data_IF_949357735992
#
_entry.id   IF_949357735992
#
_cell.length_a   1.000
_cell.length_b   1.000
_cell.length_c   1.000
_cell.angle_alpha   90.00
_cell.angle_beta   90.00
_cell.angle_gamma   90.00
#
_symmetry.space_group_name_H-M   'P 1'
#
loop_
_entity.id
_entity.type
_entity.pdbx_description
1 polymer ?
#
# COMPACT_ATOMS: atom_id res chain seq x y z
N UNK A 1 34.34 -12.69 -41.33
CA UNK A 1 33.51 -11.27 -40.88
C UNK A 1 32.11 -11.55 -40.10
N UNK A 2 31.93 -11.95 -38.84
CA UNK A 2 30.74 -12.79 -38.19
C UNK A 2 29.67 -11.31 -38.10
N UNK A 3 28.19 -11.56 -38.22
CA UNK A 3 27.90 -10.52 -37.85
C UNK A 3 26.64 -11.32 -36.70
N UNK A 4 27.21 -10.97 -35.64
CA UNK A 4 26.37 -11.23 -34.41
C UNK A 4 24.77 -10.46 -34.14
N UNK A 5 23.92 -11.25 -34.38
CA UNK A 5 22.64 -10.84 -34.11
C UNK A 5 22.41 -11.22 -32.54
N UNK A 6 22.40 -10.09 -31.91
CA UNK A 6 22.03 -10.14 -30.62
C UNK A 6 20.52 -9.82 -31.36
N UNK A 7 19.76 -11.37 -30.55
CA UNK A 7 17.98 -11.07 -30.70
C UNK A 7 18.05 -10.44 -29.52
N UNK A 8 16.99 -9.24 -29.35
CA UNK A 8 16.45 -8.55 -28.15
C UNK A 8 14.99 -9.31 -28.19
N UNK A 9 15.15 -10.80 -26.98
CA UNK A 9 13.81 -11.15 -27.10
C UNK A 9 12.98 -9.68 -25.92
N UNK A 10 12.31 -9.07 -25.99
CA UNK A 10 11.28 -8.67 -25.63
C UNK A 10 10.36 -9.50 -25.17
N UNK A 11 10.91 -10.21 -23.69
CA UNK A 11 9.87 -10.94 -22.72
C UNK A 11 8.97 -9.55 -22.32
N UNK A 12 7.75 -9.33 -23.23
CA UNK A 12 6.55 -8.82 -22.43
C UNK A 12 6.01 -9.65 -21.65
N UNK A 13 6.60 -9.43 -20.46
CA UNK A 13 6.25 -10.94 -18.85
C UNK A 13 4.78 -10.20 -19.63
N UNK A 14 3.66 -10.94 -19.41
CA UNK A 14 2.45 -10.50 -18.78
C UNK A 14 2.24 -10.32 -17.58
N UNK A 15 2.21 -9.17 -16.91
CA UNK A 15 2.46 -8.81 -15.86
C UNK A 15 1.13 -9.40 -15.06
N UNK A 16 0.71 -10.65 -14.70
CA UNK A 16 -0.33 -11.42 -14.02
C UNK A 16 0.44 -10.92 -12.74
N UNK A 17 -0.48 -10.19 -12.00
CA UNK A 17 -0.63 -9.13 -10.43
C UNK A 17 0.34 -9.85 -9.82
N UNK A 18 0.99 -9.69 -9.19
CA UNK A 18 2.39 -9.38 -8.39
C UNK A 18 1.65 -8.56 -7.66
N UNK A 19 1.05 -9.18 -5.74
CA UNK A 19 0.56 -8.95 -4.77
C UNK A 19 1.88 -8.20 -4.44
N UNK A 20 1.42 -6.74 -3.99
CA UNK A 20 2.67 -5.60 -3.53
C UNK A 20 2.28 -5.64 -1.93
N UNK A 21 3.28 -5.82 -1.62
CA UNK A 21 2.97 -6.01 0.46
C UNK A 21 3.52 -4.59 0.79
N UNK A 22 2.93 -3.79 1.83
CA UNK A 22 2.86 -2.39 2.43
C UNK A 22 2.71 -2.62 3.61
N UNK A 23 3.71 -2.53 4.73
CA UNK A 23 3.88 -2.35 6.40
C UNK A 23 3.09 -1.41 6.32
N UNK A 24 2.44 -1.52 7.57
CA UNK A 24 2.69 -0.10 8.44
C UNK A 24 1.89 -0.03 9.69
N UNK A 25 2.57 0.84 11.05
CA UNK A 25 2.44 0.92 12.52
C UNK A 25 0.99 1.55 12.29
N UNK A 26 0.03 1.13 13.51
CA UNK A 26 -1.15 1.94 14.12
C UNK A 26 -0.63 2.96 14.30
N UNK A 27 -1.50 3.69 13.81
CA UNK A 27 -1.71 4.98 13.72
C UNK A 27 -0.75 5.99 12.49
N UNK A 28 -0.23 5.97 11.94
CA UNK A 28 0.95 6.09 10.66
C UNK A 28 -0.31 6.46 9.82
N UNK A 29 0.37 6.79 8.83
CA UNK A 29 -0.34 6.94 7.29
C UNK A 29 0.44 5.93 6.48
N UNK A 30 -0.54 5.34 5.61
CA UNK A 30 -0.08 4.50 4.81
C UNK A 30 -0.33 5.34 3.47
N UNK A 31 0.52 4.61 2.37
CA UNK A 31 0.40 5.33 1.00
C UNK A 31 0.60 3.92 0.37
N UNK A 32 -0.86 3.08 -0.58
CA UNK A 32 -1.14 1.91 -0.91
C UNK A 32 -0.70 2.93 -3.02
N UNK A 33 0.14 1.90 -3.45
CA UNK A 33 0.47 2.43 -4.53
C UNK A 33 -0.10 1.57 -5.82
N UNK A 34 -0.92 2.66 -6.90
CA UNK A 34 -1.21 2.53 -8.50
C UNK A 34 -0.88 3.40 -8.98
N UNK A 35 0.06 3.04 -9.81
CA UNK A 35 0.46 3.64 -11.01
C UNK A 35 0.43 2.79 -12.19
N UNK A 36 -0.34 4.18 -13.29
CA UNK A 36 -0.34 3.43 -14.56
C UNK A 36 0.91 3.48 -15.56
N UNK A 37 1.06 3.49 -16.37
CA UNK A 37 2.59 3.35 -17.11
C UNK A 37 2.67 4.82 -17.64
N UNK A 38 3.66 5.48 -17.84
CA UNK A 38 3.81 6.65 -17.63
C UNK A 38 3.01 7.54 -18.72
N UNK A 39 2.75 6.89 -19.70
CA UNK A 39 2.11 8.06 -20.35
C UNK A 39 0.31 8.10 -20.63
N UNK A 40 -0.35 7.50 -19.47
CA UNK A 40 -1.60 7.54 -19.05
C UNK A 40 -2.40 8.27 -18.09
N UNK A 41 -2.84 9.37 -18.47
CA UNK A 41 -3.35 10.48 -17.37
C UNK A 41 -4.34 9.69 -16.46
N UNK A 42 -4.65 9.50 -15.17
CA UNK A 42 -5.41 8.67 -14.46
C UNK A 42 -6.57 10.27 -14.14
N UNK A 43 -6.10 11.17 -14.37
CA UNK A 43 -7.06 11.92 -14.26
C UNK A 43 -8.58 12.48 -14.75
N UNK A 44 -9.22 12.01 -15.72
CA UNK A 44 -9.77 11.89 -16.39
C UNK A 44 -10.44 10.89 -16.58
N UNK A 45 -9.85 9.54 -15.45
CA UNK A 45 -9.98 7.98 -15.01
C UNK A 45 -11.10 7.98 -14.19
N UNK A 46 -11.91 6.85 -14.26
CA UNK A 46 -12.47 6.48 -13.40
C UNK A 46 -11.69 5.91 -12.31
N UNK A 47 -11.33 6.15 -11.00
CA UNK A 47 -10.51 5.29 -10.06
C UNK A 47 -11.05 4.49 -8.64
N UNK A 48 -11.06 3.16 -9.00
CA UNK A 48 -11.71 2.18 -7.85
C UNK A 48 -10.26 1.65 -7.02
N UNK A 49 -10.61 2.07 -6.12
CA UNK A 49 -10.35 1.37 -4.35
C UNK A 49 -11.25 0.44 -3.87
N UNK A 50 -11.04 -0.39 -3.93
CA UNK A 50 -12.06 -1.45 -2.82
C UNK A 50 -11.33 -2.47 -1.88
N UNK A 51 -11.79 -2.71 -1.26
CA UNK A 51 -11.97 -4.47 0.05
C UNK A 51 -12.89 -5.45 -0.60
N UNK A 52 -12.63 -6.20 -0.64
CA UNK A 52 -13.34 -7.27 -1.52
C UNK A 52 -13.70 -7.57 -0.29
N UNK A 53 -13.29 -8.02 0.57
CA UNK A 53 -14.12 -8.88 1.93
C UNK A 53 -14.74 -8.08 2.61
N UNK A 54 -14.62 -6.92 2.41
CA UNK A 54 -16.34 -6.10 3.18
C UNK A 54 -17.08 -5.32 2.49
N UNK A 55 -18.07 -4.70 3.34
CA UNK A 55 -19.76 -4.59 2.36
C UNK A 55 -20.22 -3.58 3.40
N UNK A 56 -20.28 -2.24 2.91
CA UNK A 56 -19.64 -2.21 0.98
C UNK A 56 -18.15 -2.07 0.94
N UNK A 57 -17.91 -3.00 -0.04
CA UNK A 57 -16.62 -2.99 -0.77
C UNK A 57 -15.38 -1.46 -1.14
N UNK A 58 -16.32 -0.80 -1.21
CA UNK A 58 -15.85 0.97 -1.30
C UNK A 58 -15.36 1.42 -0.51
N UNK A 59 -13.77 1.48 -0.82
CA UNK A 59 -12.55 2.58 -0.06
C UNK A 59 -12.52 3.72 -0.42
N UNK A 60 -12.34 4.07 -1.42
CA UNK A 60 -12.18 5.34 -2.53
C UNK A 60 -12.74 5.34 -3.89
N UNK A 61 -13.17 6.20 -4.06
CA UNK A 61 -13.64 6.47 -5.92
C UNK A 61 -13.80 7.40 -5.90
N UNK A 62 -12.98 8.11 -7.08
CA UNK A 62 -12.67 8.86 -7.83
C UNK A 62 -13.10 9.00 -9.45
N UNK A 63 -14.11 9.87 -9.92
CA UNK A 63 -14.65 9.66 -10.92
C UNK A 63 -15.22 11.23 -11.70
N UNK A 64 -15.02 11.76 -13.25
CA UNK A 64 -16.21 12.69 -12.96
C UNK A 64 -14.81 14.03 -12.28
N UNK A 65 -13.37 13.77 -12.45
CA UNK A 65 -12.92 15.03 -11.64
C UNK A 65 -12.70 15.20 -10.00
N UNK A 66 -13.52 14.02 -9.96
CA UNK A 66 -13.96 14.52 -8.35
C UNK A 66 -13.59 13.28 -7.38
N UNK A 67 -13.32 13.06 -6.22
CA UNK A 67 -13.96 12.07 -5.07
C UNK A 67 -15.82 11.77 -5.09
N UNK A 68 -15.77 11.03 -5.53
CA UNK A 68 -17.65 10.20 -4.95
C UNK A 68 -17.34 9.54 -4.02
N UNK A 69 -17.67 9.65 -2.45
CA UNK A 69 -17.54 8.60 -1.55
C UNK A 69 -19.27 8.50 -0.85
N UNK A 70 -19.98 9.10 -1.85
CA UNK A 70 -21.32 7.96 -1.48
C UNK A 70 -21.29 6.74 -1.13
N UNK A 71 -21.03 5.89 -1.69
CA UNK A 71 -20.55 4.35 -1.68
C UNK A 71 -19.78 3.84 -0.81
N UNK A 72 -18.83 4.74 -0.08
CA UNK A 72 -17.71 4.55 0.58
C UNK A 72 -17.98 3.63 1.77
N UNK A 73 -17.22 2.26 2.04
CA UNK A 73 -17.50 2.13 3.51
C UNK A 73 -16.90 3.00 4.72
N UNK A 74 -18.30 3.20 5.67
CA UNK A 74 -18.37 3.90 6.78
C UNK A 74 -16.82 3.92 7.61
N UNK A 75 -15.95 2.75 7.61
CA UNK A 75 -14.69 2.56 8.31
C UNK A 75 -13.61 3.13 7.77
N UNK A 76 -13.71 3.68 6.76
CA UNK A 76 -13.13 4.46 5.78
C UNK A 76 -13.10 6.08 5.39
N UNK A 77 -14.04 6.53 5.91
CA UNK A 77 -14.66 8.32 6.21
C UNK A 77 -13.29 8.58 7.13
N UNK A 78 -13.36 9.92 6.23
CA UNK A 78 -12.41 10.82 6.28
C UNK A 78 -10.97 10.66 6.68
N UNK A 79 -10.60 8.99 5.96
CA UNK A 79 -9.03 8.94 5.83
C UNK A 79 -8.79 8.60 4.66
N UNK A 80 -9.35 8.43 3.63
CA UNK A 80 -8.62 8.33 2.35
C UNK A 80 -8.88 9.40 1.66
N UNK A 81 -7.53 9.74 1.27
CA UNK A 81 -7.30 10.95 -0.28
C UNK A 81 -6.53 10.06 -1.48
N UNK A 82 -7.02 10.24 -3.06
CA UNK A 82 -5.82 10.35 -4.08
C UNK A 82 -4.67 11.58 -3.86
N UNK A 83 -3.66 11.29 -4.77
CA UNK A 83 -2.65 13.13 -4.99
C UNK A 83 -3.37 13.49 -6.31
N UNK A 84 -4.10 14.17 -6.10
CA UNK A 84 -4.62 14.39 -7.01
C UNK A 84 -3.80 15.45 -8.46
N UNK A 85 -2.95 16.30 -7.82
CA UNK A 85 -2.06 16.67 -8.41
C UNK A 85 -1.10 15.48 -9.41
N UNK A 86 -1.08 14.58 -9.28
CA UNK A 86 -0.18 13.62 -9.34
C UNK A 86 -1.16 12.86 -10.09
N UNK A 87 -2.38 12.58 -10.57
CA UNK A 87 -3.67 12.05 -11.15
C UNK A 87 -2.53 12.42 -12.71
N UNK A 88 -2.50 13.13 -12.98
CA UNK A 88 -2.05 13.42 -14.54
C UNK A 88 -1.02 12.62 -15.24
N UNK A 89 -0.06 12.91 -13.79
CA UNK A 89 1.22 11.97 -14.15
C UNK A 89 0.88 9.96 -14.30
N UNK A 90 -0.14 9.92 -13.97
CA UNK A 90 -0.72 8.43 -14.05
C UNK A 90 -0.36 7.88 -12.35
N UNK A 91 -0.26 8.26 -11.72
CA UNK A 91 -0.41 8.29 -10.04
C UNK A 91 -1.75 8.41 -9.52
N UNK A 92 -2.39 7.24 -9.34
CA UNK A 92 -3.51 6.95 -8.42
C UNK A 92 -3.37 6.11 -7.45
N UNK A 93 -2.26 6.50 -6.75
CA UNK A 93 -2.01 5.81 -5.28
C UNK A 93 -2.91 6.34 -4.58
N UNK A 94 -3.42 5.90 -2.82
CA UNK A 94 -4.24 5.71 -2.04
C UNK A 94 -3.23 6.51 -0.55
N UNK A 95 -3.76 7.61 -0.09
CA UNK A 95 -3.34 8.00 0.73
C UNK A 95 -4.35 7.44 1.94
N UNK A 96 -4.20 6.27 2.76
CA UNK A 96 -4.95 6.00 4.29
C UNK A 96 -4.41 6.72 5.40
N UNK A 97 -5.28 7.68 6.32
CA UNK A 97 -4.18 8.26 7.64
C UNK A 97 -5.08 7.43 8.61
N UNK A 98 -3.86 7.57 9.80
CA UNK A 98 -4.00 6.93 11.23
C UNK A 98 -4.79 5.78 10.97
N UNK A 99 -3.43 4.70 10.23
CA UNK A 99 -3.98 3.32 10.09
C UNK A 99 -4.67 2.51 11.20
N UNK A 100 -4.93 1.20 11.00
CA UNK A 100 -5.89 0.53 12.46
C UNK A 100 -5.30 -0.81 12.23
N UNK A 101 -5.12 -1.56 13.26
CA UNK A 101 -5.44 -3.31 13.03
C UNK A 101 -6.45 -4.10 11.98
N UNK A 102 -7.71 -3.65 12.15
CA UNK A 102 -8.77 -3.55 10.90
C UNK A 102 -8.47 -3.10 9.40
N UNK A 103 -7.77 -2.14 9.41
CA UNK A 103 -7.35 -1.89 8.24
C UNK A 103 -6.59 -2.95 7.05
N UNK A 104 -5.66 -4.16 7.94
CA UNK A 104 -5.05 -5.06 7.45
C UNK A 104 -6.05 -5.70 6.40
N UNK A 105 -5.24 -6.31 5.16
CA UNK A 105 -6.00 -7.09 3.78
C UNK A 105 -5.62 -6.35 2.70
N UNK A 106 -6.24 -7.10 1.58
CA UNK A 106 -6.12 -7.31 0.68
C UNK A 106 -6.91 -5.90 -0.09
N UNK A 107 -6.20 -4.69 -0.61
CA UNK A 107 -6.87 -3.42 -1.53
C UNK A 107 -6.65 -4.14 -3.11
N UNK A 108 -7.35 -3.33 -3.94
CA UNK A 108 -7.73 -3.66 -5.12
C UNK A 108 -7.62 -1.86 -5.84
N UNK A 109 -6.81 -1.59 -6.50
CA UNK A 109 -7.14 -0.61 -7.34
C UNK A 109 -7.43 -0.85 -8.80
N UNK A 110 -8.64 -0.32 -9.18
CA UNK A 110 -8.92 -0.95 -10.67
C UNK A 110 -9.15 0.48 -11.27
N UNK A 111 -8.94 0.60 -12.72
CA UNK A 111 -9.23 1.24 -13.74
C UNK A 111 -10.16 1.19 -15.06
N UNK A 112 -11.27 1.32 -14.85
CA UNK A 112 -12.18 0.27 -15.58
C UNK A 112 -11.76 0.44 -17.55
N UNK A 113 -11.10 1.97 -17.82
CA UNK A 113 -10.77 1.94 -19.16
C UNK A 113 -9.34 1.70 -20.07
N UNK A 114 -8.52 0.82 -18.60
CA UNK A 114 -7.20 1.07 -18.81
C UNK A 114 -6.89 -0.84 -18.77
N UNK A 115 -7.56 -1.86 -19.82
CA UNK A 115 -6.84 -2.82 -20.18
C UNK A 115 -7.45 -3.28 -18.80
N UNK A 116 -8.59 -3.24 -17.79
CA UNK A 116 -8.32 -4.00 -16.47
C UNK A 116 -7.32 -3.91 -15.69
N UNK A 117 -6.47 -3.35 -15.53
CA UNK A 117 -5.29 -3.40 -14.64
C UNK A 117 -5.88 -2.97 -13.32
N UNK A 118 -5.52 -4.70 -12.97
CA UNK A 118 -5.77 -4.59 -11.38
C UNK A 118 -4.89 -4.56 -10.63
N UNK A 119 -4.16 -3.39 -9.62
CA UNK A 119 -3.29 -3.93 -9.03
C UNK A 119 -3.92 -3.83 -7.67
N UNK A 120 -2.66 -5.13 -6.87
CA UNK A 120 -3.53 -5.87 -5.84
C UNK A 120 -2.61 -5.68 -4.74
N UNK A 121 -2.72 -4.34 -3.50
CA UNK A 121 -1.91 -4.49 -2.43
C UNK A 121 -2.53 -5.29 -1.24
N UNK A 122 -1.57 -5.90 -0.58
CA UNK A 122 -1.79 -6.20 0.84
C UNK A 122 -1.07 -5.56 2.18
N UNK A 123 -1.95 -4.52 2.82
CA UNK A 123 -1.99 -4.05 3.76
C UNK A 123 -1.54 -4.64 4.81
N UNK A 124 -0.19 -4.64 5.61
CA UNK A 124 0.08 -5.64 6.67
C UNK A 124 -0.16 -4.19 7.97
N UNK A 125 -0.78 -4.92 8.69
CA UNK A 125 -0.29 -3.71 9.88
C UNK A 125 -0.03 -4.35 11.20
N UNK A 126 1.15 -3.50 11.64
CA UNK A 126 1.59 -3.88 12.77
C UNK A 126 1.21 -2.96 14.47
N UNK A 127 1.27 -3.15 15.44
CA UNK A 127 1.26 -2.53 16.54
C UNK A 127 2.89 -1.84 17.08
N UNK A 128 3.00 -0.67 17.29
CA UNK A 128 4.00 -0.26 17.74
C UNK A 128 4.31 -0.39 19.50
N UNK A 129 5.09 -1.32 19.25
CA UNK A 129 5.57 -1.53 20.63
C UNK A 129 6.66 -0.30 21.26
N UNK A 130 6.15 0.14 22.09
CA UNK A 130 6.53 1.23 22.89
C UNK A 130 7.56 0.44 23.67
N UNK A 131 9.15 -0.03 23.87
CA UNK A 131 9.77 -0.02 25.04
C UNK A 131 9.74 0.54 26.02
N UNK A 132 9.07 0.36 26.79
CA UNK A 132 9.11 1.36 28.45
C UNK A 132 9.99 0.90 29.17
N UNK A 133 11.44 1.33 28.37
CA UNK A 133 12.57 1.70 29.45
C UNK A 133 12.03 2.58 30.81
N UNK A 134 11.98 1.56 31.23
CA UNK A 134 11.47 2.06 33.17
C UNK A 134 12.93 2.01 33.41
N UNK A 135 13.97 3.54 33.35
CA UNK A 135 14.58 4.29 33.71
C UNK A 135 14.37 3.98 35.31
N UNK A 136 14.97 2.54 36.00
CA UNK A 136 15.07 2.14 37.41
C UNK A 136 16.07 3.60 38.04
N UNK A 137 15.65 3.95 39.11
CA UNK A 137 16.82 5.06 39.49
C UNK A 137 18.28 4.30 39.96
N UNK A 138 18.80 4.59 39.97
CA UNK A 138 20.63 4.52 40.26
C UNK A 138 20.49 4.03 41.79
N UNK A 139 20.46 3.00 42.03
CA UNK A 139 21.02 1.79 43.37
C UNK A 139 21.73 1.19 42.95
N UNK A 140 23.14 1.21 43.27
CA UNK A 140 24.47 0.75 43.08
C UNK A 140 24.39 -1.01 43.12
N UNK A 141 24.83 -1.66 42.82
CA UNK A 141 25.72 -3.44 43.09
C UNK A 141 25.74 -3.87 41.38
N UNK A 142 26.97 -3.87 41.27
CA UNK A 142 27.72 -4.85 40.37
C UNK A 142 26.70 -6.26 40.37
N UNK A 143 26.41 -6.90 39.02
CA UNK A 143 26.29 -8.54 38.82
C UNK A 143 25.92 -8.10 37.17
N UNK A 144 27.05 -8.67 36.24
CA UNK A 144 26.97 -9.30 34.92
C UNK A 144 26.49 -10.01 34.31
N UNK A 145 25.29 -9.94 34.27
CA UNK A 145 24.35 -11.06 33.07
C UNK A 145 24.68 -10.68 31.46
N UNK A 146 25.25 -11.77 31.11
CA UNK A 146 25.15 -11.99 29.87
C UNK A 146 23.63 -12.65 29.32
N UNK A 147 23.40 -11.81 28.56
CA UNK A 147 21.96 -12.48 27.92
C UNK A 147 22.40 -12.46 26.64
N UNK A 148 22.31 -13.55 26.42
CA UNK A 148 22.34 -13.75 24.82
C UNK A 148 20.82 -13.39 23.81
N UNK A 149 21.08 -12.24 22.84
CA UNK A 149 20.15 -12.23 22.01
C UNK A 149 19.74 -13.38 20.97
N UNK A 150 18.66 -14.08 21.11
CA UNK A 150 18.47 -15.11 20.27
C UNK A 150 17.52 -14.38 18.89
N UNK A 151 18.15 -13.84 18.01
CA UNK A 151 17.53 -13.35 16.51
C UNK A 151 16.65 -15.12 16.24
N UNK A 152 14.90 -14.50 16.39
CA UNK A 152 14.46 -15.69 15.39
C UNK A 152 14.91 -14.98 13.96
N UNK A 153 15.39 -15.49 12.96
CA UNK A 153 15.13 -15.37 11.41
C UNK A 153 13.86 -15.94 11.48
N UNK A 154 12.87 -15.35 10.58
CA UNK A 154 11.50 -15.98 9.91
C UNK A 154 11.87 -16.11 8.35
N UNK A 155 12.44 -17.20 8.16
CA UNK A 155 12.26 -17.28 6.29
C UNK A 155 10.74 -17.61 5.66
#
# INVERSE_FOLDING_TARGET
MLVSFKHNLNLTAAQHGTVQHIVALVGDDAILPCTLSSTVSAAYQSVEWQRPDLKPKEVHLYRDEKDDLVLQNPVFRGRTSLFKEELENGNASLKLTRVKLSDAGNYTCYIPLLDHQETIIQLIVGESTHLLTTQTPLGDRSHEIKGEFNVMSIA
#
